data_IF_593495107205
#
_entry.id   IF_593495107205
#
_cell.length_a   1.000
_cell.length_b   1.000
_cell.length_c   1.000
_cell.angle_alpha   90.00
_cell.angle_beta   90.00
_cell.angle_gamma   90.00
#
_symmetry.space_group_name_H-M   'P 1'
#
loop_
_entity.id
_entity.type
_entity.pdbx_description
1 polymer ?
#
# COMPACT_ATOMS: atom_id res chain seq x y z
N UNK A 1 8.07 10.86 7.51
CA UNK A 1 7.80 11.99 6.90
C UNK A 1 6.63 12.82 6.65
N UNK A 2 6.83 14.00 6.25
CA UNK A 2 5.47 14.93 6.63
C UNK A 2 4.93 15.11 5.20
N UNK A 3 3.55 15.14 4.99
CA UNK A 3 2.67 15.62 3.61
C UNK A 3 2.71 16.78 3.29
N UNK A 4 2.88 17.07 2.35
CA UNK A 4 2.79 18.48 1.73
C UNK A 4 1.19 18.75 0.92
N UNK A 5 0.71 19.63 0.88
CA UNK A 5 -0.53 20.06 -0.18
C UNK A 5 0.20 19.92 -1.53
N UNK A 6 -0.57 19.48 -2.15
CA UNK A 6 -0.09 19.31 -3.62
C UNK A 6 -1.75 19.96 -5.12
N UNK A 7 -1.17 20.28 -5.84
CA UNK A 7 -2.55 20.15 -6.95
C UNK A 7 -2.44 18.75 -7.85
N UNK A 8 -3.22 18.06 -8.46
CA UNK A 8 -2.87 16.98 -9.27
C UNK A 8 -4.19 17.44 -10.70
N UNK A 9 -3.69 16.92 -11.62
CA UNK A 9 -4.49 16.61 -12.81
C UNK A 9 -4.53 15.49 -13.78
N UNK A 10 -5.28 15.14 -13.96
CA UNK A 10 -5.68 14.37 -14.82
C UNK A 10 -6.95 14.32 -15.61
N UNK A 11 -6.85 13.83 -16.66
CA UNK A 11 -7.82 13.69 -17.84
C UNK A 11 -8.79 14.94 -18.11
N UNK A 12 -7.66 16.16 -17.57
CA UNK A 12 -7.95 17.50 -17.56
C UNK A 12 -8.92 18.04 -16.08
N UNK A 13 -8.99 17.12 -15.75
CA UNK A 13 -9.62 17.61 -14.10
C UNK A 13 -8.94 17.82 -13.07
N UNK A 14 -9.00 18.93 -12.65
CA UNK A 14 -7.83 19.11 -11.16
C UNK A 14 -8.43 18.33 -9.63
N UNK A 15 -7.67 18.37 -8.58
CA UNK A 15 -7.96 17.83 -7.68
C UNK A 15 -6.58 18.37 -6.66
N UNK A 16 -7.32 18.38 -5.31
CA UNK A 16 -6.20 19.38 -4.24
C UNK A 16 -5.94 17.25 -3.66
N UNK A 17 -4.99 17.59 -3.61
CA UNK A 17 -3.85 16.35 -2.37
C UNK A 17 -3.19 17.32 -1.29
N UNK A 18 -2.51 15.48 -0.94
CA UNK A 18 -1.76 15.62 -0.39
C UNK A 18 -0.27 14.64 -0.49
N UNK A 19 0.88 14.94 -0.64
CA UNK A 19 1.93 13.94 -1.36
C UNK A 19 2.86 14.07 -0.05
N UNK A 20 3.84 13.02 0.22
CA UNK A 20 4.88 12.68 0.70
C UNK A 20 5.53 11.80 -0.21
N UNK A 21 7.19 11.50 0.38
CA UNK A 21 8.07 10.90 -0.12
C UNK A 21 7.54 9.37 0.07
N UNK A 22 7.31 8.30 -0.80
CA UNK A 22 6.86 7.09 -0.74
C UNK A 22 8.91 6.29 -0.50
N UNK A 23 8.38 4.83 0.81
CA UNK A 23 9.36 4.22 1.21
C UNK A 23 9.98 4.38 2.35
N UNK A 24 11.16 3.71 2.72
CA UNK A 24 12.45 3.52 3.67
C UNK A 24 13.19 3.47 2.96
N UNK A 25 13.99 2.82 1.83
CA UNK A 25 15.13 2.66 1.06
C UNK A 25 14.73 4.25 0.06
N UNK A 26 16.60 4.10 -0.62
CA UNK A 26 16.79 4.61 -1.03
C UNK A 26 16.17 4.56 -2.95
N UNK A 27 15.90 3.79 -3.10
CA UNK A 27 15.48 3.35 -4.25
C UNK A 27 14.49 3.77 -4.73
N UNK A 28 13.92 5.06 -3.76
CA UNK A 28 12.35 5.63 -3.60
C UNK A 28 12.88 6.76 -4.10
N UNK A 29 14.16 7.46 -3.69
CA UNK A 29 14.26 8.66 -3.65
C UNK A 29 15.57 9.20 -4.63
N UNK A 30 15.98 7.78 -5.57
CA UNK A 30 17.33 7.37 -6.48
C UNK A 30 17.18 8.62 -7.89
N UNK A 31 17.97 9.45 -7.88
CA UNK A 31 17.61 10.41 -9.01
C UNK A 31 16.51 11.33 -9.10
N UNK A 32 15.93 11.67 -9.90
CA UNK A 32 15.01 12.69 -10.37
C UNK A 32 13.50 12.04 -10.12
N UNK A 33 13.77 10.62 -10.34
CA UNK A 33 12.23 9.95 -10.36
C UNK A 33 11.57 9.50 -9.29
N UNK A 34 11.29 10.24 -7.96
CA UNK A 34 10.82 10.32 -6.41
C UNK A 34 10.12 9.50 -6.96
N UNK A 35 9.43 8.40 -5.98
CA UNK A 35 8.10 7.29 -5.66
C UNK A 35 7.35 8.70 -4.25
N UNK A 36 6.33 8.94 -4.80
CA UNK A 36 4.97 9.56 -3.91
C UNK A 36 3.97 8.41 -3.20
N UNK A 37 3.41 8.87 -2.27
CA UNK A 37 2.55 8.94 -1.74
C UNK A 37 1.52 9.79 -1.66
N UNK A 38 0.21 8.96 -2.14
CA UNK A 38 -0.96 10.62 -2.12
C UNK A 38 -2.21 10.11 -1.74
N UNK A 39 -2.66 11.17 -1.28
CA UNK A 39 -3.54 11.51 -0.76
C UNK A 39 -4.69 12.77 -1.14
N UNK A 40 -5.64 11.81 -1.81
CA UNK A 40 -6.78 13.32 -2.41
C UNK A 40 -7.46 13.96 -1.49
N UNK A 41 -7.79 14.99 -1.56
CA UNK A 41 -8.68 15.41 -0.65
C UNK A 41 -10.56 15.48 -1.38
N UNK A 42 -11.28 15.17 -0.21
CA UNK A 42 -12.63 15.63 -0.94
C UNK A 42 -13.00 14.78 -2.21
N UNK A 43 -13.85 15.03 -2.54
CA UNK A 43 -14.22 14.29 -3.71
C UNK A 43 -13.48 13.63 -5.10
N UNK A 44 -12.41 14.09 -4.41
CA UNK A 44 -11.36 14.52 -6.12
C UNK A 44 -11.00 12.42 -5.44
N UNK A 45 -9.58 12.52 -6.47
CA UNK A 45 -9.20 11.09 -7.04
C UNK A 45 -7.87 11.07 -8.11
N UNK A 46 -7.88 9.84 -8.10
CA UNK A 46 -7.33 9.17 -9.88
C UNK A 46 -8.19 7.87 -10.15
N UNK A 47 -8.42 7.88 -10.80
CA UNK A 47 -9.08 6.47 -11.21
C UNK A 47 -10.23 5.71 -10.04
N UNK A 48 -10.65 6.27 -9.68
CA UNK A 48 -11.48 6.38 -8.05
C UNK A 48 -10.46 5.74 -6.83
N UNK A 49 -9.24 6.14 -7.22
CA UNK A 49 -8.65 5.93 -5.48
C UNK A 49 -8.27 7.34 -4.87
N UNK A 50 -8.66 7.34 -4.14
CA UNK A 50 -8.20 8.13 -2.80
C UNK A 50 -6.67 8.53 -2.01
N UNK A 51 -6.37 6.91 -2.04
CA UNK A 51 -5.13 6.75 -1.60
C UNK A 51 -4.05 6.07 -2.75
N UNK A 52 -3.58 6.58 -3.41
CA UNK A 52 -2.35 5.63 -4.18
C UNK A 52 -0.94 5.93 -4.15
N UNK A 53 0.02 5.44 -4.52
CA UNK A 53 1.38 5.47 -4.68
C UNK A 53 1.30 5.85 -6.54
N UNK A 54 2.55 6.49 -6.40
CA UNK A 54 3.61 6.67 -8.08
C UNK A 54 4.52 6.76 -7.94
N UNK A 55 5.36 5.64 -8.47
CA UNK A 55 6.40 4.64 -8.15
C UNK A 55 6.96 4.65 -9.76
N UNK A 56 8.54 4.66 -8.82
CA UNK A 56 9.46 4.17 -10.10
C UNK A 56 8.74 2.49 -10.72
N UNK A 57 9.07 1.87 -11.80
CA UNK A 57 8.70 0.97 -12.15
C UNK A 57 9.18 -0.22 -11.72
N UNK A 58 10.64 -0.27 -11.66
CA UNK A 58 11.63 -0.82 -11.10
C UNK A 58 11.40 -1.35 -9.28
N UNK A 59 11.06 0.01 -8.81
CA UNK A 59 10.84 -0.80 -7.13
C UNK A 59 9.55 -1.85 -7.08
N UNK A 60 8.87 -2.13 -8.25
CA UNK A 60 7.71 -3.23 -8.09
C UNK A 60 8.36 -4.45 -9.16
N UNK A 61 9.80 -4.46 -9.40
CA UNK A 61 9.88 -5.38 -10.34
C UNK A 61 8.95 -5.17 -11.95
N UNK A 62 8.99 -3.95 -12.45
CA UNK A 62 8.54 -3.78 -13.64
C UNK A 62 6.87 -4.11 -13.69
N UNK A 63 6.46 -4.88 -14.47
CA UNK A 63 5.66 -6.29 -14.71
C UNK A 63 5.31 -7.19 -13.65
N UNK A 64 6.30 -7.40 -13.07
CA UNK A 64 5.71 -8.68 -11.96
C UNK A 64 4.47 -8.25 -11.06
N UNK A 65 4.59 -6.87 -10.72
CA UNK A 65 3.37 -6.33 -9.76
C UNK A 65 2.08 -6.75 -10.25
N UNK A 66 2.37 -5.57 -11.49
CA UNK A 66 1.23 -5.86 -12.43
C UNK A 66 0.42 -7.25 -12.85
N UNK A 67 1.43 -7.91 -13.19
CA UNK A 67 0.97 -9.23 -13.38
C UNK A 67 0.49 -10.01 -12.69
N UNK A 68 0.70 -9.89 -11.20
CA UNK A 68 0.45 -10.52 -9.45
C UNK A 68 -0.68 -10.20 -9.70
N UNK A 69 -1.18 -8.63 -9.71
CA UNK A 69 -2.58 -8.06 -9.50
C UNK A 69 -3.49 -8.70 -10.35
N UNK A 70 -2.99 -8.53 -12.15
CA UNK A 70 -4.15 -9.25 -13.08
C UNK A 70 -4.64 -11.05 -12.71
N UNK A 71 -3.22 -11.86 -11.77
CA UNK A 71 -3.90 -12.68 -11.54
C UNK A 71 -4.73 -13.15 -10.51
N UNK A 72 -4.32 -12.15 -9.58
CA UNK A 72 -5.43 -12.69 -8.29
C UNK A 72 -6.25 -12.01 -8.11
N UNK A 73 -6.60 -10.63 -9.64
CA UNK A 73 -8.23 -10.57 -9.88
C UNK A 73 -8.90 -11.82 -10.68
N UNK A 74 -8.25 -12.44 -11.47
CA UNK A 74 -8.44 -13.68 -12.37
C UNK A 74 -9.12 -14.83 -11.01
N UNK A 75 -8.52 -14.79 -10.13
CA UNK A 75 -8.38 -16.05 -9.24
C UNK A 75 -9.66 -15.18 -8.23
N UNK A 76 -10.29 -14.14 -8.31
CA UNK A 76 -11.31 -14.26 -7.78
C UNK A 76 -10.83 -12.98 -6.05
N UNK A 77 -9.71 -12.95 -5.97
CA UNK A 77 -9.03 -12.48 -4.87
C UNK A 77 -8.82 -11.31 -5.10
N UNK A 78 -9.01 -10.28 -3.68
CA UNK A 78 -8.65 -8.70 -3.66
C UNK A 78 -7.44 -8.59 -4.05
N UNK A 79 -7.84 -7.40 -5.36
CA UNK A 79 -6.28 -7.17 -6.27
C UNK A 79 -6.33 -5.79 -5.84
N UNK A 80 -5.29 -5.10 -6.27
CA UNK A 80 -5.07 -3.28 -5.90
C UNK A 80 -5.45 -3.18 -7.54
N UNK A 81 -6.12 -1.78 -7.60
CA UNK A 81 -5.82 -0.76 -8.98
C UNK A 81 -4.50 -0.33 -9.06
N UNK A 82 -3.68 -1.15 -10.17
CA UNK A 82 -2.05 -1.31 -10.32
C UNK A 82 -2.33 -1.13 -11.84
N UNK A 83 -1.19 -0.34 -12.30
CA UNK A 83 -0.69 -0.14 -13.96
C UNK A 83 0.11 1.16 -14.43
N UNK A 84 0.00 1.48 -14.97
CA UNK A 84 1.37 2.55 -15.69
C UNK A 84 0.49 3.76 -16.06
N UNK A 85 1.15 4.87 -15.76
CA UNK A 85 0.82 6.13 -16.52
C UNK A 85 2.05 6.79 -16.51
N UNK A 86 1.66 8.32 -17.21
CA UNK A 86 3.21 9.35 -17.25
C UNK A 86 3.07 10.09 -16.49
N UNK A 87 3.65 10.80 -15.57
CA UNK A 87 4.18 11.92 -14.91
C UNK A 87 4.50 12.84 -15.07
N UNK A 88 3.98 13.99 -14.56
CA UNK A 88 4.90 15.39 -15.07
C UNK A 88 4.81 15.94 -13.50
N UNK A 89 5.72 16.20 -12.96
CA UNK A 89 6.17 16.98 -12.11
C UNK A 89 6.44 18.38 -11.76
N UNK A 90 5.81 19.06 -11.54
CA UNK A 90 6.19 21.10 -11.49
C UNK A 90 6.95 21.38 -13.01
N UNK A 91 6.10 20.68 -14.12
CA UNK A 91 6.08 20.80 -15.12
C UNK A 91 7.71 19.86 -16.35
N UNK A 92 7.87 19.31 -15.19
CA UNK A 92 9.01 18.50 -15.79
C UNK A 92 8.39 16.79 -15.87
N UNK A 93 8.77 16.54 -17.22
CA UNK A 93 8.52 15.14 -17.62
C UNK A 93 9.12 13.92 -16.92
N UNK A 94 8.63 13.16 -15.90
CA UNK A 94 9.47 11.99 -15.47
C UNK A 94 9.00 11.18 -16.04
N UNK A 95 8.59 10.82 -17.16
CA UNK A 95 8.08 9.58 -18.11
C UNK A 95 7.57 8.55 -17.04
N UNK A 96 7.64 7.39 -17.92
CA UNK A 96 6.15 6.09 -17.39
C UNK A 96 6.93 5.96 -15.97
N UNK A 97 5.35 5.84 -14.74
CA UNK A 97 5.31 5.56 -13.37
C UNK A 97 4.30 4.74 -12.87
N UNK A 98 4.53 3.51 -12.33
CA UNK A 98 3.79 2.52 -11.98
C UNK A 98 2.45 3.20 -10.75
N UNK A 99 1.61 3.30 -11.40
CA UNK A 99 0.24 3.49 -9.92
C UNK A 99 0.03 2.43 -9.32
N UNK A 100 -0.17 2.32 -7.95
CA UNK A 100 -0.69 1.26 -7.08
C UNK A 100 -1.74 1.97 -5.79
N UNK A 101 -3.06 1.34 -6.08
CA UNK A 101 -3.97 1.54 -4.96
C UNK A 101 -3.26 1.10 -3.30
N UNK A 102 -3.47 2.19 -2.62
CA UNK A 102 -3.37 1.76 -1.68
C UNK A 102 -4.70 1.17 -0.53
N UNK A 103 -4.18 1.06 0.45
CA UNK A 103 -5.45 -0.13 1.33
C UNK A 103 -6.49 1.63 2.03
N UNK A 104 -7.66 0.80 1.97
CA UNK A 104 -8.40 2.08 2.22
C UNK A 104 -9.94 1.84 2.02
N UNK A 105 -11.13 2.06 2.42
CA UNK A 105 -12.43 1.56 2.35
C UNK A 105 -12.92 1.70 0.82
N UNK A 106 -12.14 2.87 -0.10
CA UNK A 106 -12.03 2.40 -1.78
C UNK A 106 -11.93 1.14 -2.11
N UNK A 107 -10.62 0.02 -1.35
CA UNK A 107 -10.30 -0.80 -1.87
C UNK A 107 -11.36 -1.76 -1.87
N UNK A 108 -12.03 -2.37 -0.93
CA UNK A 108 -13.36 -3.32 -0.39
C UNK A 108 -14.30 -2.70 -1.59
N UNK A 109 -14.81 -1.30 -2.03
CA UNK A 109 -15.82 -0.76 -2.42
C UNK A 109 -15.61 -1.22 -3.71
N UNK A 110 -14.40 -1.26 -4.59
CA UNK A 110 -13.90 -1.15 -5.88
C UNK A 110 -13.68 -3.54 -6.10
N UNK A 111 -13.17 -3.99 -5.04
CA UNK A 111 -13.44 -5.38 -4.91
C UNK A 111 -15.23 -6.06 -4.68
N UNK A 112 -15.94 -4.69 -4.39
CA UNK A 112 -16.90 -5.59 -4.10
C UNK A 112 -17.23 -6.01 -2.87
N UNK A 113 -16.34 -6.10 -1.89
CA UNK A 113 -16.52 -6.58 -0.56
C UNK A 113 -17.13 -5.76 0.58
N UNK A 114 -17.74 -6.32 1.63
CA UNK A 114 -18.05 -5.55 2.39
C UNK A 114 -17.41 -4.70 3.43
N UNK A 115 -17.67 -3.40 3.32
CA UNK A 115 -16.72 -2.80 4.35
C UNK A 115 -16.34 -3.37 5.57
N UNK A 116 -14.86 -3.82 6.12
CA UNK A 116 -14.49 -4.28 7.49
C UNK A 116 -12.85 -3.63 7.57
N UNK A 117 -12.27 -3.82 8.40
CA UNK A 117 -11.20 -4.28 8.48
C UNK A 117 -10.03 -4.95 8.19
N UNK A 118 -9.15 -4.25 6.99
CA UNK A 118 -8.02 -5.18 6.32
C UNK A 118 -6.92 -5.46 7.18
N UNK A 119 -6.55 -6.41 7.40
CA UNK A 119 -5.79 -7.22 8.20
C UNK A 119 -4.45 -7.86 7.48
N UNK A 120 -3.36 -7.22 7.97
CA UNK A 120 -1.85 -7.60 7.82
C UNK A 120 -1.90 -8.56 8.61
N UNK A 121 -0.32 -9.21 8.41
CA UNK A 121 1.02 -9.24 9.49
C UNK A 121 2.04 -8.18 9.89
N UNK A 122 2.17 -8.30 11.03
CA UNK A 122 3.21 -7.01 11.13
C UNK A 122 4.33 -6.96 10.92
N UNK A 123 5.12 -5.96 9.86
CA UNK A 123 5.68 -6.33 9.07
C UNK A 123 7.24 -5.73 10.20
N UNK A 124 6.94 -5.29 11.25
CA UNK A 124 8.34 -4.50 12.36
C UNK A 124 9.35 -5.28 12.00
N UNK A 125 9.01 -6.79 12.84
CA UNK A 125 10.35 -7.69 12.49
C UNK A 125 10.96 -7.81 11.05
N UNK A 126 10.12 -7.90 10.11
CA UNK A 126 10.43 -7.67 8.76
C UNK A 126 11.75 -7.22 8.80
N UNK A 127 11.32 -5.73 9.03
CA UNK A 127 12.27 -4.34 8.77
C UNK A 127 13.07 -4.54 9.61
N UNK A 128 12.96 -5.02 11.15
CA UNK A 128 14.42 -4.80 11.64
C UNK A 128 15.60 -5.50 10.65
N UNK A 129 15.27 -7.05 10.90
CA UNK A 129 15.99 -8.32 9.96
C UNK A 129 16.54 -7.36 9.04
N UNK A 130 15.84 -7.01 8.29
CA UNK A 130 16.07 -5.82 7.03
C UNK A 130 17.30 -5.12 6.80
N UNK A 131 16.85 -4.25 7.91
CA UNK A 131 17.94 -3.09 8.39
C UNK A 131 19.18 -3.79 9.00
N UNK A 132 18.94 -5.00 9.42
CA UNK A 132 20.49 -5.57 10.21
C UNK A 132 21.17 -5.78 9.14
N UNK A 133 20.52 -6.69 8.11
CA UNK A 133 21.19 -7.23 7.13
C UNK A 133 22.10 -5.83 6.30
N UNK A 134 21.71 -5.26 6.00
CA UNK A 134 22.28 -4.02 5.41
C UNK A 134 23.27 -3.38 5.66
N UNK A 135 23.67 -3.41 7.26
CA UNK A 135 24.63 -3.54 8.23
C UNK A 135 25.45 -4.47 8.23
N UNK A 136 25.19 -5.83 7.91
CA UNK A 136 25.90 -6.77 7.74
C UNK A 136 25.53 -7.81 8.80
N UNK A 137 24.45 -7.29 10.00
CA UNK A 137 24.47 -8.39 10.82
C UNK A 137 23.56 -9.19 10.45
N UNK A 138 23.86 -10.67 10.53
CA UNK A 138 23.23 -11.94 9.78
C UNK A 138 22.25 -12.62 11.28
N UNK A 139 20.99 -12.64 11.14
CA UNK A 139 20.99 -13.83 12.41
C UNK A 139 20.16 -14.71 11.57
N UNK A 140 19.83 -16.11 11.50
CA UNK A 140 19.13 -16.94 11.08
C UNK A 140 17.54 -17.17 12.05
N UNK A 141 16.56 -16.65 11.39
CA UNK A 141 15.48 -16.41 12.31
C UNK A 141 14.12 -16.42 11.48
N UNK A 142 13.11 -16.74 11.70
CA UNK A 142 11.87 -17.51 10.74
C UNK A 142 10.83 -15.83 11.25
N UNK A 143 11.17 -15.30 10.93
CA UNK A 143 10.40 -13.61 11.27
C UNK A 143 9.61 -13.37 10.00
N UNK A 144 9.59 -14.00 8.93
CA UNK A 144 8.65 -14.26 7.48
C UNK A 144 7.58 -15.45 7.53
N UNK A 145 7.92 -16.12 8.33
CA UNK A 145 6.94 -17.36 8.56
C UNK A 145 5.48 -16.58 9.24
N UNK A 146 4.36 -17.10 8.32
CA UNK A 146 2.96 -16.93 8.89
C UNK A 146 2.81 -17.76 10.04
N UNK A 147 3.38 -18.31 10.65
CA UNK A 147 3.05 -19.04 11.87
C UNK A 147 3.50 -17.62 13.08
N UNK A 148 4.48 -17.24 12.83
CA UNK A 148 5.08 -15.96 13.76
C UNK A 148 4.59 -14.85 14.01
N UNK A 149 3.97 -14.29 12.72
CA UNK A 149 4.02 -12.49 12.74
C UNK A 149 2.71 -12.22 13.39
N UNK A 150 2.59 -11.36 14.20
CA UNK A 150 1.48 -10.60 15.08
C UNK A 150 0.91 -9.70 13.64
N UNK A 151 -0.71 -10.54 14.17
CA UNK A 151 -1.79 -9.75 13.45
C UNK A 151 -2.22 -8.35 13.89
N UNK A 152 -2.17 -7.24 12.41
CA UNK A 152 -2.39 -5.99 13.17
C UNK A 152 -3.43 -5.67 11.70
N UNK A 153 -3.91 -4.15 12.20
CA UNK A 153 -5.22 -4.02 10.81
C UNK A 153 -4.45 -2.71 10.00
N UNK A 154 -4.80 -2.55 8.67
CA UNK A 154 -4.69 -1.35 8.56
C UNK A 154 -5.43 -0.14 9.54
N UNK A 155 -5.14 0.54 9.69
CA UNK A 155 -5.57 2.19 10.95
C UNK A 155 -5.65 1.44 11.79
N UNK A 156 -5.03 0.79 12.49
CA UNK A 156 -5.31 -0.19 14.36
C UNK A 156 -5.84 0.74 15.25
N UNK A 157 -5.73 1.91 14.93
CA UNK A 157 -5.90 2.84 15.90
C UNK A 157 -7.38 3.36 15.59
N UNK A 158 -7.69 3.70 14.43
CA UNK A 158 -9.25 4.18 13.97
C UNK A 158 -9.91 2.57 14.69
N UNK A 159 -9.53 1.24 13.96
CA UNK A 159 -10.23 0.38 13.85
C UNK A 159 -10.99 -0.18 15.23
N UNK A 160 -9.81 0.07 15.98
CA UNK A 160 -10.15 -0.75 17.49
C UNK A 160 -11.00 0.42 18.10
N UNK A 161 -11.34 1.68 17.96
CA UNK A 161 -12.16 2.73 18.47
C UNK A 161 -13.45 2.60 18.50
N UNK A 162 -13.42 1.91 17.45
CA UNK A 162 -15.09 1.54 16.53
C UNK A 162 -15.39 -0.06 17.50
N UNK A 163 -16.32 -0.21 18.26
CA UNK A 163 -17.09 -1.28 18.94
C UNK A 163 -16.91 -2.60 17.62
N UNK A 164 -17.94 -2.13 16.32
CA UNK A 164 -18.06 -2.51 15.06
C UNK A 164 -16.74 -3.58 14.47
N UNK A 165 -15.65 -2.49 14.12
CA UNK A 165 -14.66 -2.67 13.34
C UNK A 165 -13.96 -3.36 14.29
N UNK A 166 -13.81 -3.38 15.43
CA UNK A 166 -13.11 -4.01 16.70
C UNK A 166 -13.60 -5.22 17.03
N UNK A 167 -14.77 -5.70 16.88
CA UNK A 167 -15.28 -6.98 16.75
C UNK A 167 -15.20 -7.87 15.45
N UNK A 168 -15.04 -7.11 14.25
CA UNK A 168 -14.62 -7.79 13.28
C UNK A 168 -13.13 -8.22 13.14
N UNK A 169 -12.20 -7.55 13.59
CA UNK A 169 -11.02 -7.39 13.72
C UNK A 169 -10.80 -8.59 14.62
N UNK A 170 -11.48 -8.66 16.01
CA UNK A 170 -11.45 -9.93 16.58
C UNK A 170 -11.73 -10.96 15.84
N UNK A 171 -12.63 -11.69 15.54
CA UNK A 171 -13.37 -12.34 14.49
C UNK A 171 -11.75 -13.14 13.51
N UNK A 172 -11.66 -11.83 12.42
CA UNK A 172 -10.58 -12.22 11.73
C UNK A 172 -9.30 -13.05 12.49
N UNK A 173 -9.04 -12.33 13.68
CA UNK A 173 -7.82 -12.61 14.30
C UNK A 173 -7.96 -14.24 14.24
N UNK A 174 -9.10 -14.72 15.32
CA UNK A 174 -9.49 -15.91 15.65
C UNK A 174 -9.56 -17.00 14.41
N UNK A 175 -9.85 -16.16 13.46
CA UNK A 175 -10.11 -17.14 12.13
C UNK A 175 -8.34 -17.59 11.59
N UNK A 176 -7.29 -16.05 11.70
CA UNK A 176 -6.13 -16.79 11.05
C UNK A 176 -5.30 -17.52 12.09
N UNK A 177 -5.67 -17.46 13.28
CA UNK A 177 -4.78 -18.14 14.65
C UNK A 177 -5.60 -19.78 14.68
N UNK A 178 -6.79 -19.91 14.13
CA UNK A 178 -7.33 -21.08 14.03
C UNK A 178 -6.91 -21.83 12.32
N UNK A 179 -6.57 -20.90 11.85
CA UNK A 179 -5.66 -21.71 10.30
C UNK A 179 -4.36 -21.89 10.93
N UNK A 180 -3.33 -21.31 11.47
CA UNK A 180 -2.14 -21.32 12.11
C UNK A 180 -2.07 -22.77 13.53
N UNK A 181 -3.13 -23.06 13.65
CA UNK A 181 -3.28 -24.16 14.93
C UNK A 181 -3.68 -25.13 14.03
N UNK A 182 -3.95 -25.62 13.21
CA UNK A 182 -4.91 -26.42 12.38
C UNK A 182 -6.29 -26.66 13.05
#
# INVERSE_FOLDING_TARGET
DRYVKADLVHDGSAFKARIRIKGKLSDHVEGSKWSFRVIARKEGGFMGMKRFSLQHPGTRNYLYEWFYQQLSRGEGLIALKYGFCKVRFNGQDLGVYAYEEHFGEELLEHARRPEGPIVRFDPSLYWVHRLSNLEGIRFDEPYGEEAASVLDAYRTGSVLKDSTTRRAFEDAVAIMEGFRTG
#
